data_IF_692616877316
#
_entry.id   IF_692616877316
#
_cell.length_a   1.000
_cell.length_b   1.000
_cell.length_c   1.000
_cell.angle_alpha   90.00
_cell.angle_beta   90.00
_cell.angle_gamma   90.00
#
_symmetry.space_group_name_H-M   'P 1'
#
loop_
_entity.id
_entity.type
_entity.pdbx_description
1 polymer ?
#
# COMPACT_ATOMS: atom_id res chain seq x y z
N UNK A 1 -19.03 -11.78 8.58
CA UNK A 1 -19.37 -10.87 7.15
C UNK A 1 -19.53 -9.35 7.64
N UNK A 2 -18.81 -8.51 6.90
CA UNK A 2 -18.55 -7.01 7.08
C UNK A 2 -19.03 -6.51 5.70
N UNK A 3 -19.98 -5.74 5.54
CA UNK A 3 -20.77 -5.11 4.23
C UNK A 3 -20.83 -3.73 4.35
N UNK A 4 -20.97 -2.95 3.20
CA UNK A 4 -21.22 -1.31 3.16
C UNK A 4 -20.67 -0.75 4.44
N UNK A 5 -19.36 -0.63 4.91
CA UNK A 5 -18.77 -0.31 6.31
C UNK A 5 -17.71 0.90 5.49
N UNK A 6 -17.57 2.00 6.35
CA UNK A 6 -16.24 2.93 6.11
C UNK A 6 -15.40 2.68 7.86
N UNK A 7 -14.69 2.14 7.62
CA UNK A 7 -13.35 2.26 9.02
C UNK A 7 -13.00 3.79 8.88
N UNK A 8 -12.49 4.27 9.72
CA UNK A 8 -12.45 5.74 9.87
C UNK A 8 -11.78 5.95 11.22
N UNK A 9 -10.79 7.45 10.95
CA UNK A 9 -10.10 7.94 12.11
C UNK A 9 -10.64 9.48 12.59
N UNK A 10 -10.92 9.74 13.83
CA UNK A 10 -10.74 11.43 14.01
C UNK A 10 -9.33 11.68 14.67
N UNK A 11 -8.73 12.31 14.06
CA UNK A 11 -7.09 12.69 13.90
C UNK A 11 -6.88 13.80 15.29
N UNK A 12 -5.88 13.78 15.58
CA UNK A 12 -4.17 13.11 15.05
C UNK A 12 -4.66 11.62 15.97
N UNK A 13 -4.52 11.03 15.18
CA UNK A 13 -4.17 8.93 15.58
C UNK A 13 -2.94 8.01 15.37
N UNK A 14 -2.05 8.78 15.37
CA UNK A 14 -0.82 8.12 15.04
C UNK A 14 -0.41 6.26 15.77
N UNK A 15 -1.26 5.98 16.30
CA UNK A 15 -0.96 4.42 16.84
C UNK A 15 -1.99 3.57 16.59
N UNK A 16 -2.88 4.12 16.07
CA UNK A 16 -4.07 3.55 15.54
C UNK A 16 -4.09 2.15 14.30
N UNK A 17 -4.45 0.99 14.62
CA UNK A 17 -4.95 -0.14 14.13
C UNK A 17 -5.93 0.00 13.68
N UNK A 18 -6.28 0.22 12.36
CA UNK A 18 -7.76 0.56 12.15
C UNK A 18 -8.12 -0.74 12.60
N UNK A 19 -7.91 -1.96 11.44
CA UNK A 19 -8.32 -2.84 11.82
C UNK A 19 -7.65 -3.81 11.67
N UNK A 20 -7.79 -4.38 12.98
CA UNK A 20 -7.18 -6.40 13.04
C UNK A 20 -7.75 -6.89 12.72
N UNK A 21 -7.44 -8.00 11.58
CA UNK A 21 -8.15 -9.24 11.12
C UNK A 21 -7.62 -10.27 11.75
N UNK A 22 -7.98 -11.27 12.86
CA UNK A 22 -7.65 -12.29 13.18
C UNK A 22 -8.31 -13.49 12.74
N UNK A 23 -9.65 -13.64 12.49
CA UNK A 23 -10.79 -14.27 12.25
C UNK A 23 -10.27 -15.15 11.07
N UNK A 24 -10.35 -16.70 11.15
CA UNK A 24 -10.18 -18.30 9.97
C UNK A 24 -11.88 -18.16 9.54
N UNK A 25 -11.75 -18.48 8.45
CA UNK A 25 -13.40 -19.11 8.39
C UNK A 25 -13.26 -20.33 8.42
N UNK A 26 -14.72 -20.85 8.92
CA UNK A 26 -14.82 -22.47 9.35
C UNK A 26 -14.39 -23.33 8.31
N UNK A 27 -13.95 -24.54 8.55
CA UNK A 27 -13.88 -25.40 7.61
C UNK A 27 -14.53 -26.14 6.90
N UNK A 28 -14.12 -26.13 6.01
CA UNK A 28 -15.41 -26.28 4.75
C UNK A 28 -16.51 -25.38 3.97
N UNK A 29 -15.91 -24.01 4.85
CA UNK A 29 -16.49 -22.85 4.29
C UNK A 29 -15.62 -21.64 3.27
N UNK A 30 -15.68 -21.69 2.68
CA UNK A 30 -14.69 -20.86 1.52
C UNK A 30 -15.03 -19.42 1.53
N UNK A 31 -14.63 -18.02 1.87
CA UNK A 31 -14.73 -16.76 1.74
C UNK A 31 -15.74 -16.52 3.22
N UNK A 32 -16.09 -17.58 4.39
CA UNK A 32 -17.11 -17.63 5.16
C UNK A 32 -15.86 -16.69 6.13
N UNK A 33 -15.16 -15.55 5.88
CA UNK A 33 -14.55 -14.82 6.38
C UNK A 33 -14.19 -13.83 5.67
N UNK A 34 -14.79 -12.59 5.52
CA UNK A 34 -14.55 -11.66 4.17
C UNK A 34 -15.13 -10.43 4.45
N UNK A 35 -15.28 -9.15 3.82
CA UNK A 35 -15.58 -7.92 3.60
C UNK A 35 -16.08 -7.43 2.14
N UNK A 36 -16.97 -6.87 1.99
CA UNK A 36 -17.09 -5.98 0.73
C UNK A 36 -17.91 -5.19 0.74
N UNK A 37 -17.73 -4.07 -0.21
CA UNK A 37 -18.30 -2.84 -0.71
C UNK A 37 -17.68 -1.99 0.86
N UNK A 38 -16.63 -1.90 1.51
CA UNK A 38 -16.12 -1.51 2.93
C UNK A 38 -14.78 -1.41 2.57
N UNK A 39 -14.71 0.03 3.29
CA UNK A 39 -13.24 0.94 3.27
C UNK A 39 -13.14 1.19 4.08
N UNK A 40 -11.14 1.53 4.11
CA UNK A 40 -10.85 2.22 5.46
C UNK A 40 -10.41 3.89 5.07
N UNK A 41 -11.13 4.64 5.22
CA UNK A 41 -10.31 6.22 4.70
C UNK A 41 -9.87 6.72 5.64
N UNK A 42 -9.12 7.21 5.53
CA UNK A 42 -8.28 7.82 6.52
C UNK A 42 -7.52 9.54 6.43
N UNK A 43 -9.00 10.05 7.13
CA UNK A 43 -9.27 11.54 6.54
C UNK A 43 -9.41 12.23 5.31
N UNK A 44 -9.39 13.47 4.94
CA UNK A 44 -9.82 13.89 3.84
C UNK A 44 -11.16 14.36 3.92
N UNK A 45 -12.76 14.38 4.48
CA UNK A 45 -13.70 13.83 5.02
C UNK A 45 -13.89 14.89 6.41
N UNK A 46 -15.38 15.25 6.34
CA UNK A 46 -15.65 16.28 7.23
C UNK A 46 -15.90 15.46 8.65
N UNK A 47 -15.64 15.92 9.42
CA UNK A 47 -15.59 14.86 11.25
C UNK A 47 -14.04 14.20 11.25
N UNK A 48 -13.42 14.48 10.27
CA UNK A 48 -12.10 13.34 10.62
C UNK A 48 -11.37 14.35 11.35
N UNK A 49 -11.49 15.83 11.51
CA UNK A 49 -10.22 16.87 11.63
C UNK A 49 -8.93 16.55 10.71
N UNK A 50 -8.64 15.66 9.51
CA UNK A 50 -7.91 15.73 9.11
C UNK A 50 -8.18 16.08 7.51
N UNK A 51 -8.74 17.59 7.62
CA UNK A 51 -9.57 18.32 6.27
C UNK A 51 -8.03 19.19 5.74
N UNK A 52 -8.16 20.21 4.44
CA UNK A 52 -7.27 20.41 4.16
C UNK A 52 -6.41 21.63 5.15
N UNK A 53 -7.71 22.60 6.34
CA UNK A 53 -7.51 23.31 6.68
C UNK A 53 -6.41 22.87 7.87
N UNK A 54 -6.31 22.00 8.45
CA UNK A 54 -5.68 21.37 9.39
C UNK A 54 -4.21 20.97 8.56
N UNK A 55 -4.55 20.31 7.65
CA UNK A 55 -3.59 19.25 6.79
C UNK A 55 -3.07 19.73 5.50
N UNK A 56 -3.03 21.41 4.87
CA UNK A 56 -2.62 21.69 3.42
C UNK A 56 -1.31 21.04 3.30
N UNK A 57 -1.36 20.74 1.85
CA UNK A 57 -0.04 20.32 1.15
C UNK A 57 0.70 20.73 1.33
N UNK A 58 0.71 22.27 1.14
CA UNK A 58 2.14 23.39 2.13
C UNK A 58 2.65 22.61 3.69
N UNK A 59 1.91 22.00 4.02
CA UNK A 59 2.92 20.74 5.28
C UNK A 59 2.79 22.22 6.49
N UNK A 60 2.00 22.87 6.16
CA UNK A 60 1.99 24.08 7.13
C UNK A 60 1.18 23.76 8.70
N UNK A 61 0.54 22.77 8.56
CA UNK A 61 -0.50 21.92 9.12
C UNK A 61 0.10 21.35 10.55
N UNK A 62 2.02 21.21 10.05
CA UNK A 62 2.88 20.21 10.79
C UNK A 62 2.75 18.70 10.60
N UNK A 63 3.50 17.87 11.11
CA UNK A 63 3.23 16.57 11.51
C UNK A 63 2.34 15.73 12.22
N UNK A 64 2.75 16.49 13.17
CA UNK A 64 1.83 15.91 14.77
C UNK A 64 0.32 15.99 14.74
N UNK A 65 -0.32 16.84 13.86
CA UNK A 65 -1.69 17.05 14.04
C UNK A 65 -2.22 16.34 12.60
N UNK A 66 -1.67 16.10 11.87
CA UNK A 66 -1.90 15.37 10.11
C UNK A 66 -1.62 13.81 10.46
N UNK A 67 -0.92 13.20 11.78
CA UNK A 67 -1.16 11.66 11.94
C UNK A 67 -2.68 11.15 11.69
N UNK A 68 -2.71 10.10 10.81
CA UNK A 68 -4.13 9.13 10.43
C UNK A 68 -4.32 8.37 11.08
N UNK A 69 -3.09 7.15 10.78
CA UNK A 69 -3.31 5.76 11.43
C UNK A 69 -1.80 5.16 11.69
N UNK A 70 -1.33 3.84 12.24
CA UNK A 70 0.25 3.50 12.55
C UNK A 70 -0.44 2.56 11.07
N UNK A 71 -1.15 1.92 10.98
CA UNK A 71 -1.24 0.66 10.23
C UNK A 71 -2.77 0.56 9.94
N UNK A 72 -3.37 0.74 8.22
CA UNK A 72 -4.57 0.39 8.00
C UNK A 72 -5.30 -0.76 8.44
N UNK A 73 -4.69 -1.97 7.64
CA UNK A 73 -5.48 -3.29 7.84
C UNK A 73 -4.22 -4.04 8.33
N UNK A 74 -4.52 -5.40 9.23
CA UNK A 74 -3.51 -6.28 9.52
C UNK A 74 -4.03 -7.15 9.51
N UNK A 75 -3.19 -8.54 8.48
CA UNK A 75 -4.42 -9.70 8.57
C UNK A 75 -2.92 -10.45 8.84
N UNK A 76 -3.75 -10.86 10.61
CA UNK A 76 -2.71 -11.45 11.60
C UNK A 76 -2.71 -13.12 10.90
N UNK A 77 -1.19 -13.44 11.50
CA UNK A 77 -0.86 -14.89 11.45
C UNK A 77 -1.61 -16.25 11.18
N UNK A 78 -2.97 -16.21 11.92
CA UNK A 78 -3.78 -17.41 11.94
C UNK A 78 -5.08 -17.01 10.79
N UNK A 79 -5.27 -15.84 10.55
CA UNK A 79 -6.66 -15.18 9.52
C UNK A 79 -6.54 -15.66 8.71
N UNK A 80 -7.52 -15.98 8.02
CA UNK A 80 -8.06 -15.78 6.40
C UNK A 80 -9.23 -14.82 6.19
N UNK A 81 -8.68 -14.36 5.29
CA UNK A 81 -9.88 -13.22 4.65
C UNK A 81 -9.67 -13.48 2.86
N UNK A 82 -11.51 -12.93 2.65
CA UNK A 82 -11.92 -12.86 1.37
C UNK A 82 -12.30 -10.98 1.59
N UNK A 83 -11.70 -10.63 0.64
CA UNK A 83 -11.88 -8.96 0.82
C UNK A 83 -11.84 -8.03 -0.73
N UNK A 84 -13.43 -7.78 -1.23
CA UNK A 84 -13.83 -7.69 -2.07
C UNK A 84 -13.82 -6.33 -2.71
N UNK A 85 -13.43 -5.53 -3.74
CA UNK A 85 -13.65 -4.08 -3.39
C UNK A 85 -13.17 -3.25 -2.19
N UNK A 86 -12.55 -3.62 -1.48
CA UNK A 86 -11.81 -2.72 -0.06
C UNK A 86 -10.94 -2.01 -0.83
N UNK A 87 -11.42 -0.71 -0.19
CA UNK A 87 -10.45 0.17 -0.32
C UNK A 87 -9.68 0.83 0.87
N UNK A 88 -8.27 1.04 0.85
CA UNK A 88 -7.68 1.25 1.88
C UNK A 88 -6.62 2.77 1.92
N UNK A 89 -7.59 3.67 1.76
CA UNK A 89 -7.43 4.97 1.26
C UNK A 89 -6.64 6.11 2.75
N UNK A 90 -5.14 5.94 2.73
CA UNK A 90 -4.88 7.47 3.30
C UNK A 90 -5.43 8.45 2.30
N UNK A 91 -5.88 9.84 2.79
CA UNK A 91 -6.43 10.69 1.83
C UNK A 91 -5.29 11.82 1.19
N UNK A 92 -5.29 11.97 0.13
CA UNK A 92 -4.25 12.53 -1.10
C UNK A 92 -4.78 14.00 -0.72
N UNK A 93 -6.25 14.23 -0.66
CA UNK A 93 -7.11 15.41 -0.93
C UNK A 93 -8.31 15.35 -0.06
N UNK A 94 -8.84 16.45 0.27
CA UNK A 94 -10.26 16.79 0.69
C UNK A 94 -11.46 16.61 0.06
N UNK A 95 -12.19 15.56 0.22
CA UNK A 95 -13.60 15.75 -0.29
C UNK A 95 -14.90 16.51 -0.11
N UNK A 96 -14.65 17.32 1.04
CA UNK A 96 -15.74 17.92 1.59
C UNK A 96 -15.08 19.26 1.33
N UNK A 97 -13.83 19.57 0.93
CA UNK A 97 -13.21 21.01 0.87
C UNK A 97 -12.75 20.76 -0.78
N UNK A 98 -11.46 21.90 -0.78
CA UNK A 98 -10.19 22.23 -2.23
C UNK A 98 -9.28 21.87 -1.18
N UNK A 99 -8.61 21.01 -2.34
CA UNK A 99 -7.26 20.71 -2.55
C UNK A 99 -6.77 19.67 -1.94
N UNK A 100 -5.26 19.47 -2.42
CA UNK A 100 -4.39 18.47 -1.81
C UNK A 100 -4.23 18.99 -0.47
N UNK A 101 -4.22 17.43 0.27
CA UNK A 101 -3.18 17.92 1.86
C UNK A 101 -2.48 16.39 1.99
N UNK A 102 -1.35 16.97 3.20
CA UNK A 102 -0.53 15.74 3.82
C UNK A 102 -0.88 15.23 4.56
N UNK A 103 -1.43 14.46 4.88
CA UNK A 103 -1.55 13.26 5.77
C UNK A 103 -0.44 12.22 6.11
N UNK A 104 -0.22 11.48 7.65
CA UNK A 104 0.59 10.39 7.37
C UNK A 104 0.03 9.16 8.23
N UNK A 105 0.00 7.50 7.35
CA UNK A 105 -0.40 7.25 7.43
C UNK A 105 1.01 5.69 7.52
N UNK A 106 1.13 5.17 8.40
CA UNK A 106 2.77 4.35 8.49
C UNK A 106 2.76 3.40 7.94
N UNK A 107 1.55 2.29 7.40
CA UNK A 107 2.01 1.27 6.65
C UNK A 107 0.04 0.85 6.15
N UNK A 108 -0.17 1.00 5.24
CA UNK A 108 -1.82 0.56 4.38
C UNK A 108 -1.95 -1.09 5.07
N UNK A 109 -1.45 -2.33 3.80
CA UNK A 109 -2.00 -3.66 4.16
C UNK A 109 -0.99 -4.52 4.51
N UNK A 110 -0.86 -4.95 6.12
CA UNK A 110 0.30 -5.58 6.38
C UNK A 110 -0.57 -7.15 6.76
N UNK A 111 0.03 -7.95 5.71
CA UNK A 111 -0.28 -9.62 5.81
C UNK A 111 0.94 -10.72 6.45
N UNK A 112 0.36 -10.97 7.07
CA UNK A 112 0.95 -12.37 7.68
C UNK A 112 0.54 -13.95 7.62
N UNK A 113 -0.76 -13.30 7.24
CA UNK A 113 -1.35 -14.63 7.14
C UNK A 113 -1.60 -15.90 6.08
N UNK A 114 -1.41 -17.17 6.82
CA UNK A 114 -0.88 -18.19 6.55
C UNK A 114 -2.55 -18.67 5.40
N UNK A 115 -3.20 -18.07 5.61
CA UNK A 115 -4.18 -18.21 4.37
C UNK A 115 -5.40 -18.87 4.86
N UNK A 116 -6.43 -19.20 3.63
CA UNK A 116 -6.45 -18.63 2.03
C UNK A 116 -6.68 -17.09 2.53
N UNK A 117 -6.23 -15.88 1.92
CA UNK A 117 -6.40 -14.85 1.59
C UNK A 117 -6.76 -14.40 -0.29
N UNK A 118 -8.28 -13.62 -0.30
CA UNK A 118 -8.83 -13.44 -1.34
C UNK A 118 -8.82 -11.88 -1.43
N UNK A 119 -7.83 -11.02 -2.09
CA UNK A 119 -7.85 -9.41 -2.49
C UNK A 119 -8.41 -8.96 -3.68
N UNK A 120 -9.53 -9.33 -3.90
CA UNK A 120 -10.66 -8.98 -5.09
C UNK A 120 -10.50 -7.86 -5.25
N UNK A 121 -10.00 -6.79 -6.50
CA UNK A 121 -10.01 -5.46 -6.99
C UNK A 121 -9.85 -4.68 -5.48
N UNK A 122 -8.39 -5.00 -4.79
CA UNK A 122 -8.39 -3.98 -3.79
C UNK A 122 -7.70 -2.68 -3.96
N UNK A 123 -7.56 -1.84 -3.58
CA UNK A 123 -6.46 -0.75 -3.16
C UNK A 123 -5.83 -0.63 -1.98
N UNK A 124 -5.01 -0.37 -1.99
CA UNK A 124 -4.12 0.64 -0.77
C UNK A 124 -3.38 1.75 -1.36
N UNK A 125 -3.23 3.00 -1.16
CA UNK A 125 -2.61 4.25 -1.47
C UNK A 125 -2.23 4.96 -0.28
N UNK A 126 -1.30 5.85 -0.39
CA UNK A 126 -0.43 7.29 0.11
C UNK A 126 0.03 6.88 1.75
N UNK A 127 0.17 5.08 1.69
CA UNK A 127 0.96 4.89 3.36
C UNK A 127 2.41 4.92 2.66
N UNK A 128 3.19 5.49 3.99
CA UNK A 128 4.31 5.95 3.90
C UNK A 128 5.48 5.05 4.10
N UNK A 129 5.55 3.87 4.57
CA UNK A 129 6.40 2.48 4.20
C UNK A 129 5.99 2.00 2.76
N UNK A 130 4.84 1.05 2.62
CA UNK A 130 4.32 0.33 1.91
C UNK A 130 2.85 0.58 2.33
N UNK A 131 2.19 0.27 0.81
CA UNK A 131 0.74 -0.05 0.47
C UNK A 131 0.00 -1.36 0.58
N UNK A 132 1.25 -2.67 0.35
CA UNK A 132 0.84 -4.02 0.54
C UNK A 132 2.53 -4.73 1.23
N UNK A 133 1.93 -4.90 2.39
CA UNK A 133 3.57 -5.78 2.52
C UNK A 133 2.84 -7.22 3.16
N UNK A 134 3.65 -8.03 2.46
CA UNK A 134 3.87 -9.68 2.72
C UNK A 134 4.96 -10.52 3.72
N UNK A 135 4.27 -10.61 4.48
CA UNK A 135 6.10 -11.01 5.67
C UNK A 135 5.51 -12.44 5.81
N UNK A 136 5.97 -13.30 5.71
CA UNK A 136 5.67 -15.30 6.28
C UNK A 136 4.59 -15.26 6.10
N UNK A 137 3.55 -14.56 5.08
CA UNK A 137 2.36 -15.06 4.72
C UNK A 137 2.19 -16.79 3.34
N UNK A 138 1.21 -17.09 3.26
CA UNK A 138 0.89 -17.85 2.58
C UNK A 138 -0.42 -18.23 1.93
N UNK A 139 -0.73 -18.99 0.67
CA UNK A 139 -2.14 -18.59 -0.59
C UNK A 139 -2.67 -17.45 0.07
N UNK A 140 -1.80 -16.53 -1.10
CA UNK A 140 -2.96 -15.46 -1.30
C UNK A 140 -3.24 -15.34 -2.62
N UNK A 141 -4.35 -15.16 -3.28
CA UNK A 141 -4.83 -14.55 -4.69
C UNK A 141 -5.00 -12.97 -4.33
N UNK A 142 -4.54 -12.10 -5.61
CA UNK A 142 -4.55 -10.86 -5.47
C UNK A 142 -4.70 -10.13 -6.38
N UNK A 143 -5.61 -9.84 -7.32
CA UNK A 143 -6.37 -9.57 -8.56
C UNK A 143 -7.86 -8.81 -8.42
N UNK A 144 -7.44 -7.55 -9.44
CA UNK A 144 -6.41 -6.91 -9.53
C UNK A 144 -6.26 -5.77 -8.25
N UNK A 145 -4.34 -5.49 -7.71
CA UNK A 145 -4.47 -4.43 -6.86
C UNK A 145 -4.03 -3.65 -7.54
N UNK A 146 -4.52 -2.06 -6.61
CA UNK A 146 -3.80 -0.90 -7.23
C UNK A 146 -3.43 0.29 -5.69
N UNK A 147 -1.88 0.29 -6.42
CA UNK A 147 -1.67 1.46 -5.45
C UNK A 147 -1.01 2.82 -5.83
N UNK A 148 -0.87 3.85 -5.19
CA UNK A 148 -0.37 4.96 -5.28
C UNK A 148 0.83 5.22 -3.99
N UNK A 149 1.41 6.10 -4.57
CA UNK A 149 3.07 6.55 -3.67
C UNK A 149 2.28 7.89 -3.50
N UNK A 150 2.72 8.28 -1.47
CA UNK A 150 2.02 9.49 -1.29
C UNK A 150 2.63 10.31 -2.41
N UNK A 151 1.54 11.09 -2.38
CA UNK A 151 2.61 12.49 -3.40
C UNK A 151 3.28 13.74 -2.82
N UNK A 152 3.48 13.63 -1.16
CA UNK A 152 4.58 14.61 -0.48
C UNK A 152 5.80 13.67 -0.68
N UNK A 153 5.97 12.40 -1.01
CA UNK A 153 7.39 11.79 -0.95
C UNK A 153 8.18 12.36 -2.43
N UNK A 154 9.06 12.61 -1.88
CA UNK A 154 10.19 11.84 -0.70
C UNK A 154 10.19 13.11 0.07
N UNK A 155 9.50 14.34 0.24
CA UNK A 155 9.79 15.15 1.79
C UNK A 155 8.37 14.78 2.69
N UNK A 156 8.02 14.19 3.76
CA UNK A 156 9.75 13.32 4.33
C UNK A 156 10.33 12.12 3.57
N UNK A 157 10.64 11.33 3.57
CA UNK A 157 11.18 10.00 2.76
C UNK A 157 10.78 9.15 3.96
N UNK A 158 10.49 7.72 3.95
CA UNK A 158 10.55 6.44 4.33
C UNK A 158 11.82 6.25 5.81
N UNK A 159 11.07 6.30 6.97
CA UNK A 159 10.12 5.96 7.72
C UNK A 159 9.39 7.23 8.35
N UNK A 160 9.96 8.54 8.03
CA UNK A 160 9.42 9.56 8.53
C UNK A 160 8.34 9.80 7.94
N UNK A 161 7.22 10.41 8.98
CA UNK A 161 7.25 10.63 10.52
C UNK A 161 6.86 9.80 10.99
N UNK A 162 7.21 8.30 10.85
CA UNK A 162 6.98 7.33 11.70
C UNK A 162 8.48 6.58 11.79
N UNK A 163 8.52 5.56 12.76
CA UNK A 163 10.01 5.23 13.32
C UNK A 163 9.48 3.56 12.80
N UNK A 164 10.74 2.77 12.14
CA UNK A 164 10.19 1.59 11.84
C UNK A 164 10.10 0.39 13.12
N UNK A 165 9.54 -0.26 13.08
CA UNK A 165 9.26 -1.57 13.91
C UNK A 165 9.02 -2.39 13.57
N UNK A 166 9.80 -3.18 14.15
CA UNK A 166 10.09 -4.89 13.66
C UNK A 166 8.96 -5.55 14.25
N UNK A 167 8.49 -5.53 15.30
CA UNK A 167 7.10 -6.14 15.87
C UNK A 167 5.98 -6.12 14.19
N UNK A 168 6.05 -4.99 14.10
CA UNK A 168 4.68 -4.69 12.41
C UNK A 168 5.94 -5.60 11.06
N UNK A 169 6.69 -5.81 11.50
CA UNK A 169 7.75 -6.35 10.09
C UNK A 169 8.17 -5.18 8.90
N UNK A 170 8.21 -4.09 9.44
CA UNK A 170 8.50 -3.18 8.68
C UNK A 170 9.62 -3.56 8.06
N UNK A 171 10.44 -3.02 6.64
CA UNK A 171 11.37 -3.10 6.31
C UNK A 171 12.74 -2.28 6.92
N UNK A 172 13.27 -4.08 7.14
CA UNK A 172 15.00 -3.55 8.44
C UNK A 172 15.41 -2.74 8.24
N UNK A 173 15.69 -1.58 7.16
CA UNK A 173 16.32 -0.87 6.21
C UNK A 173 15.25 -0.09 5.42
N UNK A 174 15.32 1.15 5.71
CA UNK A 174 14.59 2.21 4.55
C UNK A 174 15.85 3.04 3.79
N UNK A 175 17.21 2.80 3.97
CA UNK A 175 18.49 3.36 3.73
C UNK A 175 18.24 3.81 2.03
N UNK A 176 17.92 4.84 2.09
CA UNK A 176 18.05 4.87 -0.29
C UNK A 176 17.11 4.95 -0.60
N UNK A 177 15.58 4.64 0.32
CA UNK A 177 14.21 4.61 0.05
C UNK A 177 13.94 5.96 -0.44
N UNK A 178 13.34 6.39 -1.35
CA UNK A 178 12.53 7.64 -1.32
C UNK A 178 10.94 7.87 -1.06
N UNK A 179 10.47 6.69 -1.58
CA UNK A 179 9.61 6.65 -1.73
C UNK A 179 8.61 5.18 -1.20
N UNK A 180 7.13 4.93 -0.57
CA UNK A 180 7.05 4.22 0.11
C UNK A 180 7.03 2.52 -1.22
N UNK A 181 6.79 1.12 -0.43
CA UNK A 181 6.67 0.13 -1.26
C UNK A 181 5.20 0.09 -2.14
N UNK A 182 4.93 0.08 -3.52
CA UNK A 182 3.81 -0.64 -3.93
C UNK A 182 3.25 -1.84 -2.99
N UNK A 183 4.24 -2.82 -3.54
CA UNK A 183 4.20 -4.66 -3.01
C UNK A 183 5.43 -4.68 -2.22
N UNK A 184 5.40 -5.41 -1.10
CA UNK A 184 6.61 -5.84 -0.76
C UNK A 184 6.75 -7.30 -0.19
N UNK A 185 7.36 -8.28 -0.75
CA UNK A 185 7.15 -9.76 -0.22
C UNK A 185 8.32 -10.06 0.49
N UNK A 186 8.06 -10.67 1.92
CA UNK A 186 9.49 -11.41 2.60
C UNK A 186 8.88 -12.63 2.64
N UNK A 187 9.72 -13.55 2.73
CA UNK A 187 9.69 -15.18 3.24
C UNK A 187 8.42 -15.62 3.60
N UNK A 188 7.62 -15.06 1.89
CA UNK A 188 6.18 -15.64 1.52
C UNK A 188 6.20 -16.71 0.86
N UNK A 189 4.88 -17.62 0.44
CA UNK A 189 5.07 -18.53 -0.48
C UNK A 189 3.38 -18.84 -0.95
N UNK A 190 3.62 -19.30 -1.75
CA UNK A 190 2.38 -19.63 -2.63
C UNK A 190 1.35 -18.21 -2.65
N UNK A 191 2.09 -17.36 -3.68
CA UNK A 191 1.23 -15.98 -3.78
C UNK A 191 1.02 -15.87 -5.57
N UNK A 192 -0.05 -15.42 -5.84
CA UNK A 192 -0.48 -15.37 -6.92
C UNK A 192 -0.87 -13.73 -6.87
N UNK A 193 -0.34 -12.96 -7.97
CA UNK A 193 -0.49 -11.31 -8.19
C UNK A 193 -1.22 -11.60 -9.97
N UNK A 194 -2.82 -11.45 -9.90
CA UNK A 194 -3.09 -11.48 -11.22
C UNK A 194 -3.44 -10.72 -11.52
N UNK A 195 -2.83 -9.16 -11.85
CA UNK A 195 -2.68 -8.02 -12.29
C UNK A 195 -2.64 -7.10 -11.11
N UNK A 196 -1.75 -5.97 -11.26
CA UNK A 196 -1.22 -4.85 -10.61
C UNK A 196 -0.90 -3.68 -11.22
N UNK A 197 -1.15 -2.30 -10.71
CA UNK A 197 -1.35 -1.28 -11.13
C UNK A 197 -0.92 -0.59 -9.94
N UNK A 198 1.10 -0.24 -10.10
CA UNK A 198 1.62 0.17 -8.80
C UNK A 198 2.22 1.64 -9.25
N UNK A 199 1.43 2.98 -8.35
CA UNK A 199 2.16 3.83 -9.27
C UNK A 199 2.57 5.10 -8.23
N UNK A 200 3.68 5.82 -9.18
CA UNK A 200 4.25 7.22 -8.37
C UNK A 200 3.72 8.35 -9.04
N UNK A 201 3.14 8.86 -8.96
CA UNK A 201 3.06 9.95 -9.86
C UNK A 201 3.31 11.28 -9.55
N UNK A 202 4.29 11.51 -8.45
CA UNK A 202 4.89 12.97 -7.75
C UNK A 202 6.18 12.79 -7.32
N UNK A 203 6.96 13.54 -7.59
CA UNK A 203 7.50 13.94 -5.96
C UNK A 203 7.79 15.32 -5.64
N UNK A 204 7.32 15.09 -4.32
CA UNK A 204 7.31 16.60 -3.48
C UNK A 204 6.29 17.47 -4.05
N UNK A 205 4.75 17.02 -4.36
CA UNK A 205 3.88 16.98 -5.49
C UNK A 205 3.67 18.30 -6.81
N UNK A 206 5.31 17.69 -6.75
CA UNK A 206 5.57 18.07 -8.41
C UNK A 206 5.39 16.77 -9.82
N UNK A 207 4.93 17.05 -10.77
CA UNK A 207 4.93 15.38 -11.45
C UNK A 207 6.00 16.19 -12.30
N UNK A 208 6.79 16.38 -12.88
CA UNK A 208 7.78 16.57 -14.38
C UNK A 208 8.47 15.82 -14.12
N UNK A 209 8.75 14.47 -13.25
CA UNK A 209 9.45 13.24 -12.82
C UNK A 209 8.50 12.36 -14.29
N UNK A 210 7.19 12.26 -14.60
CA UNK A 210 6.25 11.59 -15.39
C UNK A 210 6.99 11.51 -16.12
N UNK A 211 7.70 12.52 -16.96
CA UNK A 211 8.26 12.71 -18.68
C UNK A 211 9.27 11.77 -19.06
N UNK A 212 10.15 11.45 -17.27
CA UNK A 212 11.24 11.06 -17.58
C UNK A 212 11.06 9.34 -16.91
N UNK A 213 9.76 8.93 -16.26
CA UNK A 213 9.57 7.93 -15.88
C UNK A 213 10.11 7.91 -14.13
N UNK A 214 10.58 8.89 -13.99
CA UNK A 214 11.89 8.83 -12.76
C UNK A 214 11.13 9.57 -11.30
N UNK A 215 9.79 9.19 -11.03
CA UNK A 215 8.99 9.72 -9.89
C UNK A 215 9.71 9.02 -8.47
N UNK A 216 10.01 7.19 -8.95
CA UNK A 216 10.43 6.56 -7.87
C UNK A 216 11.39 5.43 -8.27
N UNK A 217 12.10 5.23 -7.63
CA UNK A 217 13.36 4.38 -8.38
C UNK A 217 12.31 2.77 -8.26
N UNK A 218 12.08 2.51 -7.42
CA UNK A 218 11.78 0.47 -6.95
C UNK A 218 10.10 0.75 -6.42
N UNK A 219 9.78 0.07 -6.89
CA UNK A 219 7.95 0.05 -6.06
C UNK A 219 7.92 -1.17 -6.11
N UNK A 220 8.37 -2.65 -6.46
CA UNK A 220 7.73 -3.62 -6.03
C UNK A 220 9.16 -4.84 -5.45
N UNK A 221 8.77 -4.88 -4.48
CA UNK A 221 10.33 -5.62 -3.71
C UNK A 221 9.86 -7.29 -3.64
N UNK A 222 10.11 -8.09 -3.82
CA UNK A 222 10.53 -9.69 -3.40
C UNK A 222 11.84 -10.31 -2.87
N UNK A 223 11.71 -10.42 -1.42
CA UNK A 223 13.39 -11.64 -1.15
C UNK A 223 13.35 -12.88 -2.04
N UNK A 224 14.84 -13.19 -2.16
CA UNK A 224 15.20 -14.41 -2.45
C UNK A 224 14.17 -15.57 -1.94
N UNK A 225 14.25 -15.64 -0.88
CA UNK A 225 13.02 -17.03 -0.42
C UNK A 225 11.58 -17.08 -0.82
N UNK A 226 10.85 -16.18 -1.13
CA UNK A 226 9.61 -16.30 -1.66
C UNK A 226 9.26 -16.64 -2.59
N UNK A 227 8.13 -17.52 -3.09
CA UNK A 227 7.64 -17.90 -4.29
C UNK A 227 6.23 -17.36 -4.38
N UNK A 228 6.09 -16.31 -5.34
CA UNK A 228 5.31 -15.71 -6.03
C UNK A 228 5.10 -15.69 -7.96
N UNK A 229 3.86 -15.79 -8.48
CA UNK A 229 3.96 -15.40 -9.67
C UNK A 229 2.96 -14.19 -9.95
N UNK A 230 3.48 -13.40 -10.72
CA UNK A 230 2.94 -12.21 -10.85
C UNK A 230 2.92 -12.22 -12.53
N UNK A 231 1.13 -12.11 -12.45
CA UNK A 231 0.78 -11.72 -13.93
C UNK A 231 0.40 -9.98 -14.32
N UNK A 232 1.12 -9.58 -15.19
CA UNK A 232 0.15 -8.22 -15.93
C UNK A 232 0.58 -7.23 -15.02
N UNK A 233 1.74 -6.92 -14.58
CA UNK A 233 2.05 -6.11 -14.02
C UNK A 233 2.67 -4.38 -14.43
N UNK A 234 1.39 -3.63 -14.38
CA UNK A 234 1.61 -2.55 -15.02
C UNK A 234 2.14 -0.90 -13.88
N UNK A 235 3.19 -0.39 -14.00
CA UNK A 235 3.87 0.84 -13.25
C UNK A 235 3.84 2.18 -14.12
N UNK A 236 3.51 2.84 -13.17
CA UNK A 236 3.42 4.42 -13.77
C UNK A 236 4.76 5.29 -12.93
N UNK A 237 5.83 5.49 -13.54
CA UNK A 237 7.01 6.70 -13.50
C UNK A 237 7.94 5.83 -12.23
N UNK A 238 8.01 4.84 -12.17
CA UNK A 238 9.15 4.21 -11.53
C UNK A 238 10.18 3.25 -12.07
N UNK A 239 11.74 3.86 -12.23
CA UNK A 239 12.77 3.59 -12.75
C UNK A 239 12.46 1.59 -12.94
N UNK A 240 12.53 1.10 -11.48
CA UNK A 240 12.55 -0.32 -12.03
C UNK A 240 11.17 -1.35 -11.83
N UNK A 241 10.20 -1.81 -12.10
CA UNK A 241 9.21 -2.09 -12.00
C UNK A 241 8.87 -3.06 -10.82
N UNK A 242 10.08 -3.72 -11.11
CA UNK A 242 10.08 -4.98 -10.25
C UNK A 242 11.77 -4.83 -9.40
N UNK A 243 11.96 -5.35 -8.40
CA UNK A 243 12.99 -5.73 -7.68
C UNK A 243 13.57 -7.41 -6.85
N UNK A 244 14.50 -7.80 -6.46
CA UNK A 244 14.77 -8.72 -5.75
C UNK A 244 15.77 -8.67 -5.04
N UNK A 245 15.57 -8.59 -3.56
CA UNK A 245 16.24 -7.90 -2.58
C UNK A 245 16.76 -6.46 -2.48
N UNK A 246 15.43 -5.49 -2.93
CA UNK A 246 15.74 -4.10 -3.03
C UNK A 246 17.13 -4.07 -4.32
N UNK A 247 16.96 -4.79 -5.28
CA UNK A 247 17.82 -4.33 -6.61
C UNK A 247 17.04 -4.75 -7.36
N UNK A 248 16.66 -3.56 -8.36
CA UNK A 248 16.31 -3.41 -9.41
C UNK A 248 16.83 -4.53 -10.47
N UNK A 249 15.56 -4.43 -11.07
CA UNK A 249 16.08 -6.38 -11.68
C UNK A 249 15.09 -5.92 -13.68
N UNK A 250 13.84 -5.24 -13.54
CA UNK A 250 13.02 -5.29 -14.50
C UNK A 250 12.76 -3.35 -14.70
N UNK A 251 13.57 -2.77 -15.47
CA UNK A 251 13.82 -1.86 -15.47
C UNK A 251 12.13 -1.28 -16.74
N UNK A 252 11.73 -0.32 -16.32
CA UNK A 252 10.68 0.02 -17.01
C UNK A 252 10.91 0.47 -18.52
N UNK A 253 11.93 0.76 -18.63
CA UNK A 253 12.28 1.40 -20.42
C UNK A 253 12.10 0.23 -21.05
N UNK A 254 12.04 -1.03 -20.98
CA UNK A 254 12.17 -2.38 -21.98
C UNK A 254 10.21 -2.96 -21.76
N UNK A 255 9.19 -2.11 -20.85
CA UNK A 255 8.44 -2.40 -21.22
C UNK A 255 7.24 -1.63 -21.12
N UNK A 256 7.57 -0.36 -21.66
CA UNK A 256 6.50 1.05 -22.06
C UNK A 256 5.58 0.57 -22.69
N UNK A 257 4.25 0.97 -21.88
CA UNK A 257 2.97 0.12 -22.73
C UNK A 257 1.70 1.39 -22.72
N UNK A 258 2.57 2.46 -23.69
CA UNK A 258 1.47 3.56 -23.30
C UNK A 258 1.72 4.72 -22.31
N UNK A 259 0.55 5.12 -21.52
CA UNK A 259 0.90 5.47 -20.08
C UNK A 259 1.92 4.69 -18.78
N UNK A 260 1.92 4.01 -18.63
CA UNK A 260 2.65 2.83 -17.78
C UNK A 260 3.31 2.02 -18.38
N UNK A 261 3.99 1.33 -17.91
CA UNK A 261 5.33 0.44 -18.44
C UNK A 261 4.61 -1.02 -17.52
N UNK A 262 4.24 -2.32 -18.98
CA UNK A 262 3.68 -3.41 -18.33
C UNK A 262 4.51 -4.97 -18.43
N UNK A 263 4.98 -5.45 -17.47
CA UNK A 263 5.81 -7.00 -17.49
C UNK A 263 4.35 -7.87 -17.36
N UNK A 264 4.21 -8.26 -18.36
CA UNK A 264 3.17 -9.75 -18.63
C UNK A 264 3.35 -10.77 -17.66
N UNK A 265 4.54 -11.49 -17.42
CA UNK A 265 4.65 -12.09 -16.38
C UNK A 265 6.09 -11.93 -15.97
N UNK A 266 6.08 -12.65 -14.34
CA UNK A 266 7.27 -12.92 -14.26
C UNK A 266 6.83 -14.30 -12.96
N UNK A 267 8.29 -14.76 -12.18
CA UNK A 267 8.48 -15.55 -11.19
C UNK A 267 9.97 -15.83 -10.84
N UNK A 268 10.17 -16.29 -9.71
CA UNK A 268 11.31 -16.30 -9.12
C UNK A 268 11.74 -17.54 -10.11
N UNK A 269 13.19 -17.70 -10.61
CA UNK A 269 13.87 -18.83 -11.25
C UNK A 269 14.33 -20.09 -10.05
#
# INVERSE_FOLDING_TARGET
>A
EISDIIFATVGPTAGAIVLEWNIQQPSGQNGGAGMWDSHIRLGGAAGTNLEARQCPSSGSGGTTNCFAAFLALHLTPASSAYLEGTWVWLADHDLDGDGQISLYSGRGILSESAGPVWLIGTASEHHVLYQYSLVNAKNHYMGLIQTETPYFQPNPAPPSPFSINSSFKDPASTSGLTSAWGLKVTTSSDIIVFGAGLYSFFSNYDQACLTTATCQSQILDVDSSSSISIYSLSTVATTFQLSVNEVGIVNQDRNMDGFASTLTVWSPT
#
